data_IF_235189430213
#
_entry.id   IF_235189430213
#
_cell.length_a   1.000
_cell.length_b   1.000
_cell.length_c   1.000
_cell.angle_alpha   90.00
_cell.angle_beta   90.00
_cell.angle_gamma   90.00
#
_symmetry.space_group_name_H-M   'P 1'
#
loop_
_entity.id
_entity.type
_entity.pdbx_description
1 polymer ?
#
# COMPACT_ATOMS: atom_id res chain seq x y z
N UNK A 1 -5.25 -8.77 10.12
CA UNK A 1 -4.95 -7.86 8.81
C UNK A 1 -5.95 -7.51 7.29
N UNK A 2 -7.02 -6.41 7.66
CA UNK A 2 -7.73 -6.48 6.47
C UNK A 2 -7.07 -5.33 6.04
N UNK A 3 -7.89 -5.02 5.16
CA UNK A 3 -8.05 -3.49 4.22
C UNK A 3 -8.28 -2.11 4.49
N UNK A 4 -9.10 -2.41 5.37
CA UNK A 4 -9.69 -0.99 6.25
C UNK A 4 -9.04 0.46 5.79
N UNK A 5 -7.42 0.22 6.17
CA UNK A 5 -6.60 1.55 6.20
C UNK A 5 -6.87 1.82 4.56
N UNK A 6 -6.41 0.52 3.27
CA UNK A 6 -6.70 1.10 1.75
C UNK A 6 -7.79 1.69 1.77
N UNK A 7 -8.93 1.22 2.03
CA UNK A 7 -10.70 1.47 2.10
C UNK A 7 -10.90 3.18 2.76
N UNK A 8 -10.09 3.39 3.76
CA UNK A 8 -10.29 4.46 4.78
C UNK A 8 -9.24 5.77 4.04
N UNK A 9 -8.17 4.92 3.26
CA UNK A 9 -7.11 6.54 2.80
C UNK A 9 -8.15 6.28 1.06
N UNK A 10 -9.46 5.82 1.24
CA UNK A 10 -10.32 6.21 -0.47
C UNK A 10 -9.66 5.39 -1.42
N UNK A 11 -9.08 4.19 -1.29
CA UNK A 11 -8.72 3.52 -1.88
C UNK A 11 -9.89 2.11 -2.49
N UNK A 12 -10.39 1.47 -3.57
CA UNK A 12 -11.52 0.69 -3.66
C UNK A 12 -10.16 -0.63 -4.01
N UNK A 13 -10.97 -1.41 -2.96
CA UNK A 13 -9.81 -2.75 -2.23
C UNK A 13 -10.82 -4.06 -3.62
N UNK A 14 -9.88 -5.07 -3.76
CA UNK A 14 -10.47 -6.04 -4.45
C UNK A 14 -9.48 -7.18 -4.26
N UNK A 15 -9.58 -8.08 -3.60
CA UNK A 15 -8.55 -8.95 -2.92
C UNK A 15 -8.48 -10.39 -3.09
N UNK A 16 -7.73 -11.36 -3.29
CA UNK A 16 -8.24 -12.84 -3.58
C UNK A 16 -8.45 -13.35 -2.13
N UNK A 17 -7.74 -12.70 -1.29
CA UNK A 17 -8.13 -13.26 0.11
C UNK A 17 -8.71 -12.05 1.44
N UNK A 18 -9.43 -12.05 1.98
CA UNK A 18 -9.92 -11.21 3.20
C UNK A 18 -9.02 -10.81 4.08
N UNK A 19 -7.73 -11.41 4.40
CA UNK A 19 -6.83 -10.65 4.55
C UNK A 19 -5.49 -10.84 4.35
N UNK A 20 -4.61 -9.94 4.57
CA UNK A 20 -3.02 -9.60 3.93
C UNK A 20 -2.57 -11.26 4.20
N UNK A 21 -2.39 -11.78 3.30
CA UNK A 21 -1.40 -13.53 3.73
C UNK A 21 -0.59 -13.59 2.40
N UNK A 22 0.54 -13.62 2.74
CA UNK A 22 1.67 -13.84 1.57
C UNK A 22 0.90 -14.82 0.61
N UNK A 23 1.24 -14.38 -0.95
CA UNK A 23 0.36 -14.42 -2.60
C UNK A 23 -0.32 -14.40 -2.29
N UNK A 24 -1.15 -13.17 -1.58
CA UNK A 24 -2.24 -12.88 -1.99
C UNK A 24 -2.14 -11.46 -3.30
N UNK A 25 -3.07 -11.89 -3.84
CA UNK A 25 -3.32 -10.59 -5.13
C UNK A 25 -4.29 -9.78 -4.79
N UNK A 26 -4.26 -8.12 -4.75
CA UNK A 26 -4.69 -7.01 -4.49
C UNK A 26 -4.63 -5.94 -5.40
N UNK A 27 -5.89 -5.72 -6.27
CA UNK A 27 -6.34 -4.53 -6.82
C UNK A 27 -6.31 -3.49 -6.47
N UNK A 28 -5.55 -2.43 -6.21
CA UNK A 28 -6.13 -0.89 -5.69
C UNK A 28 -6.97 -0.46 -6.65
N UNK A 29 -7.76 0.67 -6.49
CA UNK A 29 -7.98 1.22 -7.55
C UNK A 29 -8.08 3.08 -7.00
N UNK A 30 -7.44 3.93 -7.34
CA UNK A 30 -7.85 5.47 -7.14
C UNK A 30 -8.43 6.06 -8.35
N UNK A 31 -9.52 6.95 -7.69
CA UNK A 31 -10.38 7.38 -8.82
C UNK A 31 -11.67 7.17 -8.95
N UNK A 32 -12.53 7.92 -9.77
CA UNK A 32 -13.85 7.35 -9.79
C UNK A 32 -14.19 6.20 -11.18
N UNK A 33 -15.04 5.54 -10.65
CA UNK A 33 -16.11 4.68 -11.96
C UNK A 33 -14.81 4.05 -12.85
N UNK A 34 -14.73 4.28 -14.24
CA UNK A 34 -14.15 3.54 -15.02
C UNK A 34 -12.62 4.43 -15.68
N UNK A 35 -12.53 5.65 -15.15
CA UNK A 35 -11.26 6.50 -14.68
C UNK A 35 -10.31 6.51 -13.85
N UNK A 36 -10.80 5.69 -13.01
CA UNK A 36 -9.68 4.78 -11.90
C UNK A 36 -8.36 3.94 -12.53
N UNK A 37 -7.17 4.41 -11.80
CA UNK A 37 -6.56 4.09 -11.95
C UNK A 37 -6.02 3.04 -10.82
N UNK A 38 -5.48 1.82 -12.01
CA UNK A 38 -5.40 0.55 -11.29
C UNK A 38 -3.98 0.55 -10.82
N UNK A 39 -4.05 -0.30 -9.47
CA UNK A 39 -2.09 -0.26 -8.99
C UNK A 39 -2.78 -2.39 -8.31
N UNK A 40 -2.23 -2.75 -9.46
CA UNK A 40 -2.21 -4.41 -8.67
C UNK A 40 -0.92 -4.79 -8.26
N UNK A 41 -1.25 -5.66 -7.33
CA UNK A 41 -0.26 -6.17 -6.32
C UNK A 41 0.22 -7.60 -5.44
N UNK A 42 0.88 -7.56 -5.06
CA UNK A 42 1.00 -9.51 -4.49
C UNK A 42 1.84 -8.95 -3.25
N UNK A 43 0.96 -9.52 -2.13
CA UNK A 43 1.56 -9.67 -0.42
C UNK A 43 2.69 -10.67 -0.69
N UNK A 44 4.32 -10.08 -0.58
CA UNK A 44 5.16 -11.14 -0.63
C UNK A 44 5.43 -11.26 0.86
N UNK A 45 5.18 -10.81 2.10
CA UNK A 45 5.52 -11.02 3.37
C UNK A 45 4.76 -10.87 4.06
N UNK A 46 4.23 -11.29 5.19
CA UNK A 46 3.71 -10.73 6.63
C UNK A 46 4.32 -10.97 7.57
N UNK A 47 4.59 -9.88 8.21
CA UNK A 47 4.62 -10.12 9.67
C UNK A 47 3.68 -10.36 10.65
N UNK A 48 4.13 -11.44 11.93
CA UNK A 48 2.65 -11.67 12.11
C UNK A 48 3.27 -11.79 14.10
N UNK A 49 4.52 -11.02 14.76
CA UNK A 49 5.07 -11.51 15.99
C UNK A 49 3.70 -10.42 16.84
N UNK A 50 4.15 -11.07 17.92
CA UNK A 50 3.31 -10.26 19.69
C UNK A 50 3.67 -9.03 19.14
N UNK A 51 4.85 -8.25 19.08
CA UNK A 51 5.21 -6.60 19.33
C UNK A 51 4.84 -6.04 17.60
N UNK A 52 4.84 -6.96 16.54
CA UNK A 52 5.07 -5.95 14.88
C UNK A 52 3.82 -6.73 14.48
N UNK A 53 3.35 -6.24 13.56
CA UNK A 53 2.16 -6.65 12.43
C UNK A 53 2.40 -6.01 11.18
N UNK A 54 2.14 -6.84 10.07
CA UNK A 54 2.35 -5.58 8.63
C UNK A 54 2.45 -6.96 7.44
N UNK A 55 2.20 -6.25 6.73
CA UNK A 55 2.95 -6.80 5.44
C UNK A 55 3.39 -6.32 4.42
N UNK A 56 4.11 -6.66 3.60
CA UNK A 56 4.85 -6.17 2.22
C UNK A 56 4.42 -6.39 0.82
N UNK A 57 3.63 -5.73 0.04
CA UNK A 57 3.31 -6.59 -1.17
C UNK A 57 4.42 -5.84 -2.41
N UNK A 58 4.93 -6.42 -3.31
CA UNK A 58 5.44 -5.93 -4.78
C UNK A 58 4.12 -5.76 -5.80
N UNK A 59 4.44 -4.71 -6.57
CA UNK A 59 4.04 -4.12 -7.28
C UNK A 59 3.82 -5.43 -8.24
N UNK A 60 2.23 -5.30 -9.48
CA UNK A 60 2.22 -6.41 -10.86
C UNK A 60 2.30 -5.72 -11.87
N UNK A 61 2.58 -6.42 -13.20
CA UNK A 61 2.15 -5.67 -13.94
C UNK A 61 0.52 -5.21 -14.12
N UNK A 62 0.77 -3.78 -14.66
CA UNK A 62 -0.55 -2.88 -14.96
C UNK A 62 0.10 -1.70 -14.01
N UNK A 63 0.68 -1.90 -13.24
CA UNK A 63 0.85 -0.69 -12.15
C UNK A 63 1.94 0.18 -12.53
N UNK A 64 1.46 1.43 -12.50
CA UNK A 64 2.70 2.26 -12.79
C UNK A 64 3.87 2.06 -12.64
N UNK A 65 4.08 1.99 -11.54
CA UNK A 65 5.68 2.32 -10.78
C UNK A 65 5.70 1.10 -10.07
N UNK A 66 6.89 0.37 -10.61
CA UNK A 66 7.60 -0.72 -10.41
C UNK A 66 8.59 -1.15 -9.02
N UNK A 67 7.79 -1.59 -7.97
CA UNK A 67 8.51 -1.80 -6.40
C UNK A 67 8.06 -2.46 -5.44
N UNK A 68 8.30 -2.57 -4.40
CA UNK A 68 7.63 -3.08 -3.09
C UNK A 68 7.40 -2.01 -1.81
N UNK A 69 6.41 -2.30 -1.17
CA UNK A 69 5.71 -1.47 -0.21
C UNK A 69 5.79 -2.23 0.93
N UNK A 70 5.99 -1.45 2.10
CA UNK A 70 5.62 -2.24 3.33
C UNK A 70 5.10 -1.28 4.42
N UNK A 71 4.07 -1.96 4.71
CA UNK A 71 3.42 -1.46 6.00
C UNK A 71 3.55 -2.02 7.38
N UNK A 72 4.24 -1.53 8.20
CA UNK A 72 4.35 -2.40 9.76
C UNK A 72 3.82 -1.18 10.81
N UNK A 73 3.66 -2.26 11.67
CA UNK A 73 3.07 -1.36 12.92
C UNK A 73 3.61 -2.15 14.26
N UNK A 74 4.77 -1.04 14.99
CA UNK A 74 5.64 -2.17 15.69
C UNK A 74 4.78 -1.62 17.15
N UNK A 75 4.74 -2.00 18.04
CA UNK A 75 4.31 -1.88 19.74
C UNK A 75 5.67 -1.25 20.54
N UNK A 76 5.71 -0.31 20.93
CA UNK A 76 7.19 0.25 21.66
C UNK A 76 6.81 0.10 23.36
N UNK A 77 7.88 -0.64 23.73
CA UNK A 77 7.89 -0.67 25.74
C UNK A 77 7.26 0.02 26.33
N UNK A 78 7.59 1.10 25.47
CA UNK A 78 6.93 2.51 26.68
C UNK A 78 5.04 2.36 26.16
N UNK A 79 4.99 1.28 25.32
CA UNK A 79 3.20 1.46 25.05
C UNK A 79 3.11 1.78 23.87
N UNK A 80 3.64 3.23 23.40
CA UNK A 80 3.55 3.59 21.94
C UNK A 80 3.54 2.82 20.75
N UNK A 81 2.72 3.16 19.76
CA UNK A 81 2.36 2.45 18.41
C UNK A 81 3.46 2.97 17.31
N UNK A 82 4.04 2.25 16.73
CA UNK A 82 4.68 3.67 15.42
C UNK A 82 4.11 2.45 14.41
N UNK A 83 3.85 3.24 13.48
CA UNK A 83 2.99 3.03 12.27
C UNK A 83 4.33 3.20 10.90
N UNK A 84 5.08 2.32 10.42
CA UNK A 84 5.85 2.70 9.73
C UNK A 84 5.14 2.33 8.03
N UNK A 85 5.46 3.03 6.84
CA UNK A 85 5.07 2.90 5.55
C UNK A 85 6.73 3.06 4.71
N UNK A 86 6.99 1.81 4.36
CA UNK A 86 8.62 1.86 3.59
C UNK A 86 8.27 1.48 2.25
N UNK A 87 8.66 2.40 1.03
CA UNK A 87 8.21 2.24 -0.18
C UNK A 87 10.16 2.20 -1.19
N UNK A 88 9.98 1.40 -1.91
CA UNK A 88 10.61 1.30 -3.01
C UNK A 88 10.30 1.32 -4.46
N UNK A 89 10.37 2.28 -5.20
CA UNK A 89 10.00 2.25 -6.15
C UNK A 89 10.75 2.67 -7.56
N UNK A 90 10.75 2.14 -9.17
CA UNK A 90 10.94 2.99 -10.24
C UNK A 90 9.47 2.70 -11.20
N UNK A 91 9.99 3.52 -12.19
CA UNK A 91 8.75 4.08 -13.00
C UNK A 91 8.60 3.04 -14.11
N UNK A 92 7.57 2.15 -14.08
CA UNK A 92 7.49 0.63 -14.77
C UNK A 92 7.44 0.69 -16.37
N UNK A 93 7.45 1.60 -16.17
CA UNK A 93 7.32 2.00 -18.39
C UNK A 93 7.84 3.60 -18.89
N UNK A 94 8.51 3.82 -20.07
CA UNK A 94 8.68 4.83 -20.28
C UNK A 94 7.57 5.64 -20.28
N UNK A 95 6.24 5.61 -20.28
CA UNK A 95 5.24 7.14 -20.66
C UNK A 95 4.77 6.73 -18.85
N UNK A 96 5.22 6.08 -18.06
CA UNK A 96 5.18 6.05 -16.39
C UNK A 96 6.12 7.29 -16.19
N UNK A 97 7.43 7.23 -16.82
CA UNK A 97 8.54 8.23 -16.56
C UNK A 97 8.06 9.78 -17.41
N UNK A 98 7.60 9.49 -18.32
CA UNK A 98 6.68 10.80 -18.84
C UNK A 98 6.03 11.53 -17.87
N UNK A 99 4.97 11.03 -17.11
CA UNK A 99 4.71 11.25 -15.60
C UNK A 99 5.92 12.12 -14.86
N UNK A 100 6.58 12.10 -15.49
CA UNK A 100 8.03 12.99 -14.26
C UNK A 100 7.63 13.32 -12.81
N UNK A 101 8.12 14.14 -11.87
CA UNK A 101 8.80 14.22 -10.58
C UNK A 101 7.07 13.89 -9.83
N UNK A 102 5.96 13.69 -10.52
CA UNK A 102 4.93 13.92 -9.80
C UNK A 102 4.61 12.72 -8.92
N UNK A 103 5.74 11.46 -9.75
CA UNK A 103 5.24 10.25 -8.82
C UNK A 103 5.86 10.16 -7.43
N UNK A 104 6.77 10.84 -6.88
CA UNK A 104 7.22 10.92 -5.09
C UNK A 104 5.85 12.22 -4.48
N UNK A 105 5.35 12.55 -5.16
CA UNK A 105 4.23 13.81 -4.85
C UNK A 105 2.88 12.71 -4.52
N UNK A 106 3.36 11.84 -5.53
CA UNK A 106 1.55 11.04 -5.34
C UNK A 106 1.83 10.20 -3.96
N UNK A 107 2.96 8.98 -4.10
CA UNK A 107 3.57 8.52 -3.05
C UNK A 107 3.34 9.24 -1.64
N UNK A 108 4.00 10.43 -1.33
CA UNK A 108 3.96 11.20 -0.37
C UNK A 108 2.38 11.52 -0.13
N UNK A 109 1.65 11.57 -1.15
CA UNK A 109 0.19 12.04 -0.70
C UNK A 109 -0.60 11.04 -0.23
N UNK A 110 -0.25 9.69 -0.85
CA UNK A 110 -1.04 8.60 -0.45
C UNK A 110 -0.55 7.71 0.56
N UNK A 111 0.72 8.07 1.23
CA UNK A 111 1.36 7.71 2.65
C UNK A 111 0.50 8.40 3.85
N UNK A 112 0.51 10.44 3.36
CA UNK A 112 -0.54 10.75 4.02
C UNK A 112 -1.89 10.42 4.38
N UNK A 113 -2.09 9.46 3.70
CA UNK A 113 -3.97 9.25 3.62
C UNK A 113 -3.99 7.96 4.36
N UNK A 114 -2.62 6.99 4.09
CA UNK A 114 -2.46 5.83 5.06
C UNK A 114 -2.67 6.34 6.37
N UNK A 115 -1.90 7.16 6.92
CA UNK A 115 -1.82 7.81 8.34
C UNK A 115 -2.83 8.20 8.31
N UNK A 116 -3.34 9.45 8.51
CA UNK A 116 -4.70 9.43 8.62
C UNK A 116 -5.91 9.06 8.66
N UNK A 117 -5.37 7.74 7.60
CA UNK A 117 -6.78 6.82 7.80
C UNK A 117 -6.96 5.49 9.29
N UNK A 118 -5.48 5.81 9.27
CA UNK A 118 -4.94 4.90 10.51
C UNK A 118 -5.05 5.68 12.10
N UNK A 119 -5.60 6.65 12.12
CA UNK A 119 -5.69 7.76 13.08
C UNK A 119 -7.04 7.93 13.23
N UNK A 120 -8.09 7.06 12.10
CA UNK A 120 -9.55 6.89 12.41
C UNK A 120 -9.94 5.37 13.13
N UNK A 121 -9.15 4.33 12.70
CA UNK A 121 -9.21 3.17 13.21
C UNK A 121 -9.23 3.11 14.90
#
# INVERSE_FOLDING_TARGET
MGWLMHEKAGLRVQASNATAQTGTVVLLRLGPGPLSLPFPCRVVQVFDEPRRKGFAYGTLPGHPESGEEQFVLDHERDGAIRFTVTGVSRPASLLASLGGPTSRAVQDGMTQRYLAALDEL
#
